data_IF_538744200120
#
_entry.id   IF_538744200120
#
_cell.length_a   1.000
_cell.length_b   1.000
_cell.length_c   1.000
_cell.angle_alpha   90.00
_cell.angle_beta   90.00
_cell.angle_gamma   90.00
#
_symmetry.space_group_name_H-M   'P 1'
#
loop_
_entity.id
_entity.type
_entity.pdbx_description
1 polymer ?
#
# COMPACT_ATOMS: atom_id res chain seq x y z
N UNK A 1 -4.51 -4.46 -9.96
CA UNK A 1 -5.48 -5.71 -9.85
C UNK A 1 -6.45 -6.16 -10.74
N UNK A 2 -6.72 -5.71 -11.65
CA UNK A 2 -7.72 -5.75 -12.58
C UNK A 2 -7.47 -7.22 -13.27
N UNK A 3 -6.50 -7.90 -14.07
CA UNK A 3 -6.24 -9.05 -14.55
C UNK A 3 -6.62 -10.72 -13.10
N UNK A 4 -6.31 -9.91 -12.35
CA UNK A 4 -6.39 -11.29 -10.75
C UNK A 4 -8.02 -11.07 -11.06
N UNK A 5 -8.49 -10.02 -10.58
CA UNK A 5 -10.35 -9.93 -10.49
C UNK A 5 -10.72 -10.31 -11.78
N UNK A 6 -10.09 -10.34 -13.02
CA UNK A 6 -10.92 -11.06 -13.87
C UNK A 6 -10.99 -12.46 -13.75
N UNK A 7 -10.11 -13.20 -12.84
CA UNK A 7 -10.11 -14.51 -13.03
C UNK A 7 -11.03 -14.98 -11.56
N UNK A 8 -10.62 -14.19 -10.73
CA UNK A 8 -11.61 -14.12 -9.52
C UNK A 8 -11.79 -12.65 -8.81
N UNK A 9 -13.34 -12.37 -8.33
CA UNK A 9 -13.09 -11.34 -7.76
C UNK A 9 -12.52 -10.91 -6.23
N UNK A 10 -12.89 -12.18 -5.57
CA UNK A 10 -12.92 -12.78 -4.17
C UNK A 10 -11.35 -13.07 -3.74
N UNK A 11 -10.42 -12.63 -4.68
CA UNK A 11 -8.98 -12.96 -4.34
C UNK A 11 -8.63 -11.16 -3.32
N UNK A 12 -7.99 -11.27 -2.40
CA UNK A 12 -7.47 -10.26 -1.90
C UNK A 12 -5.63 -10.19 -2.51
N UNK A 13 -5.74 -9.07 -3.00
CA UNK A 13 -4.15 -8.77 -3.78
C UNK A 13 -3.66 -7.94 -2.33
N UNK A 14 -1.99 -8.33 -1.90
CA UNK A 14 -1.36 -7.27 -1.37
C UNK A 14 0.07 -7.71 -1.96
N UNK A 15 0.33 -5.91 -2.22
CA UNK A 15 1.57 -5.70 -3.12
C UNK A 15 3.03 -6.06 -1.99
N UNK A 16 3.86 -7.06 -1.92
CA UNK A 16 4.91 -6.87 -1.07
C UNK A 16 6.28 -6.76 -1.29
N UNK A 17 6.33 -5.86 -2.31
CA UNK A 17 7.84 -5.52 -2.78
C UNK A 17 7.40 -4.28 -3.59
N UNK A 18 9.11 -3.44 -3.59
CA UNK A 18 8.90 -2.67 -4.34
C UNK A 18 8.48 -0.97 -2.83
N UNK A 19 8.15 -1.17 -2.03
CA UNK A 19 7.16 -0.26 -1.62
C UNK A 19 8.74 0.58 -0.26
N UNK A 20 8.50 2.14 -0.79
CA UNK A 20 9.51 2.60 0.03
C UNK A 20 9.43 4.02 0.57
N UNK A 21 8.34 4.03 0.29
CA UNK A 21 7.40 5.91 1.02
C UNK A 21 5.97 5.09 0.76
N UNK A 22 5.20 6.55 1.49
CA UNK A 22 3.86 6.68 1.92
C UNK A 22 3.56 6.45 0.16
N UNK A 23 3.75 7.13 -0.86
CA UNK A 23 3.36 7.40 -2.03
C UNK A 23 3.56 6.08 -2.58
N UNK A 24 3.92 5.63 -2.83
CA UNK A 24 4.08 3.88 -3.17
C UNK A 24 2.99 3.39 -2.47
N UNK A 25 2.66 3.66 -1.31
CA UNK A 25 1.59 2.76 -0.68
C UNK A 25 0.03 3.77 -1.08
N UNK A 26 0.42 4.59 -1.08
CA UNK A 26 -1.16 5.49 -1.43
C UNK A 26 -1.64 5.22 -2.95
N UNK A 27 -0.50 4.89 -3.83
CA UNK A 27 -0.99 4.60 -5.03
C UNK A 27 -1.04 2.83 -5.35
N UNK A 28 -0.61 1.78 -4.56
CA UNK A 28 -1.31 0.50 -4.80
C UNK A 28 -2.30 0.31 -3.97
N UNK A 29 -2.67 0.90 -3.08
CA UNK A 29 -4.23 0.96 -2.98
C UNK A 29 -4.99 1.60 -3.73
N UNK A 30 -5.01 2.55 -3.74
CA UNK A 30 -5.44 3.67 -5.49
C UNK A 30 -5.38 2.06 -6.25
N UNK A 31 -4.39 1.54 -6.85
CA UNK A 31 -4.16 0.34 -8.19
C UNK A 31 -5.72 -0.65 -8.22
N UNK A 32 -5.63 -0.61 -6.74
CA UNK A 32 -6.77 -1.94 -6.59
C UNK A 32 -6.56 -2.77 -5.22
N UNK A 33 -5.30 -3.17 -4.65
CA UNK A 33 -4.71 -3.82 -3.53
C UNK A 33 -5.66 -3.40 -2.40
N UNK A 34 -5.76 -4.09 -1.58
CA UNK A 34 -6.34 -4.03 -0.22
C UNK A 34 -5.20 -3.72 0.73
N UNK A 35 -3.52 -4.21 0.74
CA UNK A 35 -2.85 -4.00 1.43
C UNK A 35 -1.42 -3.99 0.91
N UNK A 36 -0.58 -3.69 1.60
CA UNK A 36 0.82 -3.32 1.08
C UNK A 36 2.08 -3.74 1.97
N UNK A 37 2.88 -4.15 1.95
CA UNK A 37 4.23 -4.27 2.77
C UNK A 37 5.43 -3.98 2.85
N UNK A 38 6.59 -3.17 3.69
CA UNK A 38 7.45 -3.02 3.18
C UNK A 38 8.72 -3.45 4.60
N UNK A 39 9.73 -3.87 3.95
CA UNK A 39 10.46 -4.46 5.43
C UNK A 39 11.34 -3.11 4.99
N UNK A 40 12.59 -3.16 3.91
CA UNK A 40 13.71 -2.35 3.92
C UNK A 40 12.88 -1.16 3.69
N UNK A 41 12.31 -1.00 3.29
CA UNK A 41 11.99 0.83 3.14
C UNK A 41 11.79 1.30 4.62
N UNK A 42 11.16 0.62 5.38
CA UNK A 42 10.99 1.36 6.87
C UNK A 42 12.62 1.05 7.58
N UNK A 43 12.81 -0.32 7.61
CA UNK A 43 14.52 -0.27 8.34
C UNK A 43 15.69 0.20 7.97
N UNK A 44 15.42 0.75 6.69
CA UNK A 44 16.70 1.44 6.30
C UNK A 44 15.81 3.38 6.28
N UNK A 45 15.36 3.41 6.74
CA UNK A 45 14.84 4.73 6.37
C UNK A 45 16.13 5.83 7.35
N UNK A 46 15.60 7.17 7.35
CA UNK A 46 16.29 7.82 8.78
C UNK A 46 15.70 8.16 9.48
N UNK A 47 14.42 7.75 9.56
CA UNK A 47 13.73 7.91 10.60
C UNK A 47 12.50 6.56 10.46
N UNK A 48 12.91 5.68 10.84
CA UNK A 48 12.13 4.29 10.50
C UNK A 48 10.33 4.58 11.43
N UNK A 49 10.03 5.34 12.20
CA UNK A 49 8.94 5.66 13.35
C UNK A 49 8.45 6.87 11.74
N UNK A 50 8.82 7.38 11.92
CA UNK A 50 8.43 8.72 10.52
C UNK A 50 7.66 7.92 9.36
N UNK A 51 8.76 6.91 8.90
CA UNK A 51 8.49 6.03 7.95
C UNK A 51 7.03 5.36 7.91
N UNK A 52 7.11 4.88 9.11
CA UNK A 52 5.60 4.08 9.70
C UNK A 52 4.42 4.75 9.69
N UNK A 53 4.66 5.96 10.21
CA UNK A 53 3.34 6.96 10.42
C UNK A 53 3.15 7.58 8.66
N UNK A 54 4.22 7.93 8.01
CA UNK A 54 3.92 8.74 6.79
C UNK A 54 3.04 7.16 5.82
N UNK A 55 3.45 6.02 5.87
CA UNK A 55 2.83 4.92 4.86
C UNK A 55 1.74 4.46 5.81
N UNK A 56 1.39 4.31 6.76
CA UNK A 56 0.05 4.37 7.59
C UNK A 56 -0.84 5.21 7.13
N UNK A 57 -0.98 7.05 7.47
CA UNK A 57 -1.24 7.72 6.83
C UNK A 57 -2.01 7.92 5.36
N UNK A 58 -0.50 7.31 4.57
CA UNK A 58 -1.23 7.11 3.26
C UNK A 58 -2.18 5.59 2.59
N UNK A 59 -1.97 4.92 3.29
CA UNK A 59 -3.34 3.90 3.33
C UNK A 59 -4.46 4.63 4.04
N UNK A 60 -4.65 4.79 4.73
CA UNK A 60 -6.13 5.23 5.30
C UNK A 60 -6.21 6.54 4.09
N UNK A 61 -5.65 7.67 3.92
CA UNK A 61 -6.01 8.82 2.83
C UNK A 61 -6.91 7.88 1.48
N UNK A 62 -6.03 6.87 1.13
CA UNK A 62 -6.05 6.15 0.24
C UNK A 62 -7.89 5.56 -0.38
N UNK A 63 -7.75 4.73 0.59
CA UNK A 63 -8.86 3.84 1.56
C UNK A 63 -10.35 4.98 1.74
N UNK A 64 -9.69 6.04 2.38
CA UNK A 64 -10.88 7.08 2.49
C UNK A 64 -11.76 7.70 1.39
N UNK A 65 -10.49 8.36 0.57
CA UNK A 65 -10.91 8.04 -0.99
C UNK A 65 -11.61 7.18 -1.89
N UNK A 66 -11.07 6.03 -1.40
CA UNK A 66 -12.15 4.92 -2.62
C UNK A 66 -13.19 4.79 -2.30
N UNK A 67 -13.82 4.83 -0.68
CA UNK A 67 -14.81 4.28 -0.11
C UNK A 67 -15.58 5.49 0.12
N UNK A 68 -15.98 7.01 -0.31
CA UNK A 68 -16.41 8.01 -0.07
C UNK A 68 -17.93 7.46 -0.85
#
# INVERSE_FOLDING_TARGET
>A
MKAVHSINPDIYVLQGAGISSGKDVYDVIKNGAVATGSSSGIFKAADPAAMIEEMIHAVRKAWDELHK
#
